data_IF_452439332543
#
_entry.id   IF_452439332543
#
_cell.length_a   1.000
_cell.length_b   1.000
_cell.length_c   1.000
_cell.angle_alpha   90.00
_cell.angle_beta   90.00
_cell.angle_gamma   90.00
#
_symmetry.space_group_name_H-M   'P 1'
#
loop_
_entity.id
_entity.type
_entity.pdbx_description
1 polymer ?
#
# COMPACT_ATOMS: atom_id res chain seq x y z
N UNK A 1 -52.41 -18.18 34.79
CA UNK A 1 -51.74 -17.78 35.68
C UNK A 1 -50.58 -17.03 35.59
N UNK A 2 -50.20 -15.68 34.81
CA UNK A 2 -49.33 -15.04 34.46
C UNK A 2 -48.33 -14.40 35.21
N UNK A 3 -47.26 -15.41 35.61
CA UNK A 3 -46.56 -14.55 36.96
C UNK A 3 -45.72 -13.55 36.17
N UNK A 4 -45.38 -12.72 36.84
CA UNK A 4 -45.16 -11.09 36.12
C UNK A 4 -44.44 -10.72 37.86
N UNK A 5 -43.28 -11.20 37.50
CA UNK A 5 -41.88 -11.25 38.96
C UNK A 5 -40.92 -10.56 38.39
N UNK A 6 -40.96 -8.85 38.62
CA UNK A 6 -39.61 -8.00 39.00
C UNK A 6 -38.44 -8.25 37.90
N UNK A 7 -37.82 -7.16 37.62
CA UNK A 7 -36.44 -6.75 36.84
C UNK A 7 -35.74 -6.95 37.89
N UNK A 8 -34.49 -7.15 38.05
CA UNK A 8 -33.17 -6.66 38.80
C UNK A 8 -32.68 -8.49 38.13
N UNK A 9 -31.13 -7.53 38.39
CA UNK A 9 -30.35 -8.26 38.31
C UNK A 9 -29.73 -8.77 36.61
N UNK A 10 -29.48 -7.91 35.65
CA UNK A 10 -28.74 -8.15 34.47
C UNK A 10 -27.33 -8.51 35.50
N UNK A 11 -26.45 -9.84 35.30
CA UNK A 11 -25.04 -9.55 35.33
C UNK A 11 -24.56 -9.46 34.03
N UNK A 12 -23.13 -8.56 34.45
CA UNK A 12 -22.62 -8.55 33.20
C UNK A 12 -21.49 -9.15 32.60
N UNK A 13 -22.12 -10.14 32.54
CA UNK A 13 -21.52 -11.43 32.30
C UNK A 13 -21.75 -12.23 30.45
N UNK A 14 -22.89 -11.81 30.01
CA UNK A 14 -23.11 -12.40 28.61
C UNK A 14 -23.22 -10.78 27.79
N UNK A 15 -22.09 -10.73 27.39
CA UNK A 15 -21.19 -10.21 26.52
C UNK A 15 -21.28 -11.25 25.31
N UNK A 16 -22.01 -11.48 24.55
CA UNK A 16 -22.08 -12.71 23.69
C UNK A 16 -21.39 -12.73 22.78
N UNK A 17 -20.54 -13.30 22.97
CA UNK A 17 -18.89 -14.61 23.33
C UNK A 17 -19.71 -15.19 21.61
N UNK A 18 -20.48 -15.21 20.53
CA UNK A 18 -20.67 -14.96 19.45
C UNK A 18 -20.43 -14.31 18.63
N UNK A 19 -19.83 -13.13 18.83
CA UNK A 19 -19.19 -11.88 17.58
C UNK A 19 -17.85 -12.61 17.51
N UNK A 20 -17.95 -13.77 17.60
CA UNK A 20 -15.95 -14.36 17.22
C UNK A 20 -16.22 -15.70 16.28
N UNK A 21 -17.11 -15.63 15.85
CA UNK A 21 -17.66 -17.13 14.65
C UNK A 21 -17.04 -17.08 13.35
N UNK A 22 -15.45 -16.53 13.32
CA UNK A 22 -14.61 -16.40 11.91
C UNK A 22 -15.21 -17.53 10.78
N UNK A 23 -16.36 -18.32 11.23
CA UNK A 23 -17.36 -19.31 9.80
C UNK A 23 -18.25 -18.63 9.30
N UNK A 24 -18.82 -17.30 9.87
CA UNK A 24 -19.76 -16.65 8.95
C UNK A 24 -18.95 -16.01 7.31
N UNK A 25 -19.51 -16.76 6.43
CA UNK A 25 -18.95 -16.29 5.11
C UNK A 25 -18.74 -14.65 4.90
N UNK A 26 -19.27 -13.46 5.13
CA UNK A 26 -19.88 -12.80 5.07
C UNK A 26 -18.74 -11.93 6.05
N UNK A 27 -18.14 -12.22 7.36
CA UNK A 27 -17.02 -11.99 7.59
C UNK A 27 -15.67 -12.40 7.02
N UNK A 28 -15.69 -13.55 6.63
CA UNK A 28 -14.39 -14.44 5.95
C UNK A 28 -14.40 -12.76 4.76
N UNK A 29 -15.15 -13.01 4.14
CA UNK A 29 -15.20 -12.57 2.87
C UNK A 29 -14.17 -10.54 2.96
N UNK A 30 -15.17 -10.16 4.11
CA UNK A 30 -15.05 -8.81 4.59
C UNK A 30 -13.18 -9.02 5.05
N UNK A 31 -12.92 -10.01 5.63
CA UNK A 31 -11.51 -9.72 6.16
C UNK A 31 -10.52 -10.15 5.20
N UNK A 32 -11.00 -10.43 3.98
CA UNK A 32 -10.02 -11.11 2.77
C UNK A 32 -10.19 -10.15 2.08
N UNK A 33 -11.05 -9.24 1.90
CA UNK A 33 -11.24 -8.02 0.99
C UNK A 33 -10.29 -6.93 1.67
N UNK A 34 -10.32 -6.90 3.25
CA UNK A 34 -9.72 -6.10 3.81
C UNK A 34 -8.35 -6.77 3.74
N UNK A 35 -7.76 -7.70 3.82
CA UNK A 35 -6.61 -8.50 3.94
C UNK A 35 -5.94 -7.85 2.38
N UNK A 36 -6.53 -8.11 1.35
CA UNK A 36 -6.05 -7.15 0.08
C UNK A 36 -5.72 -6.12 0.15
N UNK A 37 -6.64 -5.24 0.13
CA UNK A 37 -6.29 -3.88 0.39
C UNK A 37 -5.23 -3.37 1.14
N UNK A 38 -4.84 -4.00 2.30
CA UNK A 38 -3.68 -3.66 3.08
C UNK A 38 -2.17 -4.41 2.73
N UNK A 39 -2.79 -5.40 1.41
CA UNK A 39 -1.45 -6.07 1.10
C UNK A 39 -0.95 -5.24 -0.49
N UNK A 40 -2.09 -4.53 -1.08
CA UNK A 40 -1.85 -3.22 -1.94
C UNK A 40 -1.24 -2.21 -1.37
N UNK A 41 -1.82 -1.49 0.07
CA UNK A 41 -1.15 -0.58 0.20
C UNK A 41 0.53 -0.77 0.91
N UNK A 42 0.49 -1.64 1.35
CA UNK A 42 1.78 -1.75 1.95
C UNK A 42 2.92 -2.43 0.86
N UNK A 43 2.18 -3.17 -0.37
CA UNK A 43 3.49 -3.14 -1.64
C UNK A 43 3.82 -2.00 -2.61
N UNK A 44 2.16 -0.77 -1.98
CA UNK A 44 2.55 0.60 -3.17
C UNK A 44 3.92 0.97 -2.70
N UNK A 45 3.22 1.40 -0.83
CA UNK A 45 4.39 2.01 -0.11
C UNK A 45 5.65 1.14 -0.32
N UNK A 46 5.90 0.00 0.04
CA UNK A 46 7.44 -0.40 -0.46
C UNK A 46 8.05 0.26 -1.76
N UNK A 47 7.30 -0.01 -2.95
CA UNK A 47 7.73 0.69 -4.12
C UNK A 47 8.22 2.21 -4.47
N UNK A 48 7.32 2.62 -3.71
CA UNK A 48 7.50 3.96 -3.12
C UNK A 48 9.27 4.40 -2.53
N UNK A 49 9.08 3.89 -1.59
CA UNK A 49 10.55 3.76 -0.89
C UNK A 49 11.58 3.13 -1.61
N UNK A 50 11.29 2.00 -2.45
CA UNK A 50 12.18 1.25 -3.24
C UNK A 50 12.97 2.18 -4.22
N UNK A 51 11.98 2.64 -4.71
CA UNK A 51 12.16 3.91 -5.94
C UNK A 51 12.98 5.00 -5.32
N UNK A 52 12.63 5.80 -4.24
CA UNK A 52 13.34 6.93 -3.78
C UNK A 52 14.85 6.48 -3.33
N UNK A 53 15.12 5.70 -2.72
CA UNK A 53 16.19 4.89 -2.40
C UNK A 53 17.15 4.08 -3.39
N UNK A 54 16.78 3.79 -4.86
CA UNK A 54 17.29 3.78 -5.62
C UNK A 54 18.56 4.61 -6.69
N UNK A 55 19.33 3.79 -6.56
CA UNK A 55 20.60 5.01 -7.26
C UNK A 55 19.72 5.75 -8.38
N UNK A 56 18.80 4.98 -9.26
CA UNK A 56 18.35 5.80 -10.39
C UNK A 56 16.79 6.24 -10.10
N UNK A 57 16.68 7.41 -9.96
CA UNK A 57 15.09 7.98 -9.65
C UNK A 57 14.80 8.80 -11.66
N UNK A 58 14.15 7.64 -11.73
CA UNK A 58 13.58 8.09 -13.21
C UNK A 58 12.19 7.41 -12.97
N UNK A 59 11.29 8.12 -13.80
CA UNK A 59 9.86 7.99 -13.68
C UNK A 59 9.79 5.83 -14.38
N UNK A 60 10.48 5.80 -15.32
CA UNK A 60 10.82 4.73 -15.91
C UNK A 60 11.24 3.73 -14.85
N UNK A 61 12.28 3.89 -13.88
CA UNK A 61 12.74 2.70 -12.54
C UNK A 61 11.49 2.56 -11.70
N UNK A 62 10.56 3.75 -11.38
CA UNK A 62 9.42 3.81 -10.79
C UNK A 62 8.22 2.47 -11.32
N UNK A 63 7.98 2.88 -12.71
CA UNK A 63 7.38 2.09 -13.55
C UNK A 63 7.55 0.45 -13.96
N UNK A 64 8.98 0.68 -13.77
CA UNK A 64 9.80 -1.09 -13.39
C UNK A 64 9.45 -1.94 -11.85
N UNK A 65 9.55 -1.27 -11.06
CA UNK A 65 8.96 -1.37 -9.78
C UNK A 65 8.11 -1.84 -9.51
N UNK A 66 6.82 -1.00 -9.86
CA UNK A 66 5.64 -1.07 -9.46
C UNK A 66 5.07 -2.30 -10.62
N UNK A 67 5.66 -2.18 -12.36
CA UNK A 67 5.43 -3.62 -12.84
C UNK A 67 5.67 -4.89 -12.54
N UNK A 68 7.04 -4.88 -11.68
CA UNK A 68 7.69 -5.71 -11.41
C UNK A 68 6.62 -6.63 -10.20
N UNK A 69 6.39 -5.43 -9.43
CA UNK A 69 5.76 -6.08 -8.06
C UNK A 69 4.07 -6.19 -8.31
N UNK A 70 3.46 -5.80 -9.68
CA UNK A 70 2.41 -6.36 -9.97
C UNK A 70 2.66 -7.83 -10.36
N UNK A 71 3.82 -8.31 -11.06
CA UNK A 71 4.15 -8.93 -11.44
C UNK A 71 3.39 -9.79 -13.08
N UNK A 72 3.28 -7.85 -13.40
CA UNK A 72 2.73 -8.32 -15.39
C UNK A 72 3.80 -8.40 -15.86
N UNK A 73 3.85 -9.31 -17.18
CA UNK A 73 4.22 -10.65 -17.47
C UNK A 73 5.02 -9.71 -18.47
N UNK A 74 6.42 -9.40 -18.44
CA UNK A 74 7.12 -8.64 -19.47
C UNK A 74 7.15 -9.04 -21.05
N UNK A 75 6.98 -10.68 -20.57
CA UNK A 75 7.13 -11.23 -22.22
C UNK A 75 6.07 -11.91 -22.55
N UNK A 76 4.65 -12.36 -21.58
CA UNK A 76 3.77 -12.97 -22.22
C UNK A 76 2.50 -12.09 -22.69
N UNK A 77 1.81 -12.60 -23.12
CA UNK A 77 -0.01 -11.80 -23.02
C UNK A 77 -0.34 -11.19 -21.74
N UNK A 78 -0.74 -10.10 -21.61
CA UNK A 78 -1.07 -8.90 -19.96
C UNK A 78 -2.69 -9.55 -20.23
N UNK A 79 -3.05 -10.12 -19.17
CA UNK A 79 -4.53 -10.43 -18.42
C UNK A 79 -5.13 -9.35 -17.96
N UNK A 80 -6.42 -9.56 -18.47
CA UNK A 80 -7.05 -8.07 -17.52
C UNK A 80 -6.86 -7.80 -16.27
N UNK A 81 -7.00 -8.93 -15.10
CA UNK A 81 -6.78 -9.02 -14.00
C UNK A 81 -5.35 -8.22 -13.80
N UNK A 82 -4.35 -9.01 -13.98
CA UNK A 82 -3.30 -8.34 -13.91
C UNK A 82 -2.78 -6.88 -14.22
N UNK A 83 -3.75 -6.37 -15.43
CA UNK A 83 -3.48 -5.00 -15.78
C UNK A 83 -4.33 -4.12 -14.59
N UNK A 84 -5.72 -4.74 -14.15
CA UNK A 84 -6.57 -4.07 -13.22
C UNK A 84 -5.55 -4.05 -11.96
N UNK A 85 -4.75 -4.84 -11.57
CA UNK A 85 -4.45 -5.02 -10.46
C UNK A 85 -2.68 -4.14 -10.55
N UNK A 86 -2.11 -4.06 -11.25
CA UNK A 86 -1.62 -3.13 -11.86
C UNK A 86 -1.22 -1.81 -11.83
N UNK A 87 -2.87 -1.00 -12.35
CA UNK A 87 -3.49 0.15 -12.30
C UNK A 87 -3.71 0.41 -11.09
N UNK A 88 -4.26 -0.31 -9.63
CA UNK A 88 -4.82 -0.21 -8.91
C UNK A 88 -3.23 0.23 -8.06
N UNK A 89 -1.80 -0.92 -7.82
CA UNK A 89 -1.21 -0.71 -7.53
C UNK A 89 0.01 0.86 -7.75
N UNK A 90 -0.06 1.27 -9.00
CA UNK A 90 0.38 2.22 -9.57
C UNK A 90 -0.62 3.77 -9.34
N UNK A 91 -2.01 3.53 -8.56
CA UNK A 91 -2.60 4.67 -8.03
C UNK A 91 -2.83 4.71 -6.68
N UNK A 92 -2.13 3.53 -5.64
CA UNK A 92 -1.76 3.32 -4.50
C UNK A 92 -0.37 3.67 -4.74
N UNK A 93 0.63 3.46 -5.18
CA UNK A 93 1.94 4.07 -5.43
C UNK A 93 1.89 5.59 -5.28
N UNK A 94 1.18 6.26 -6.08
CA UNK A 94 1.09 7.70 -6.21
C UNK A 94 0.50 8.60 -5.12
N UNK A 95 -0.39 7.99 -4.39
CA UNK A 95 -1.10 8.24 -3.03
C UNK A 95 -0.34 7.99 -1.50
N UNK A 96 0.74 6.79 -1.78
CA UNK A 96 1.96 6.37 -0.74
C UNK A 96 2.75 7.64 -1.39
N UNK A 97 3.02 8.06 -2.44
CA UNK A 97 4.51 9.28 -2.08
C UNK A 97 3.50 10.43 -1.68
N UNK A 98 2.09 10.89 -1.72
CA UNK A 98 2.00 12.02 -1.04
C UNK A 98 2.13 11.61 0.59
N UNK A 99 1.78 10.48 0.83
CA UNK A 99 1.41 9.91 2.14
C UNK A 99 3.36 10.00 2.69
N UNK A 100 4.25 9.62 2.25
CA UNK A 100 5.78 10.20 2.32
C UNK A 100 5.97 11.74 2.46
N UNK A 101 4.73 12.86 2.07
CA UNK A 101 5.21 14.22 1.72
C UNK A 101 5.34 14.44 0.91
N UNK A 102 5.75 13.99 -0.25
CA UNK A 102 5.83 14.71 -2.08
C UNK A 102 4.34 15.69 -2.24
N UNK A 103 4.46 16.76 -2.61
CA UNK A 103 3.46 17.70 -3.03
C UNK A 103 2.71 17.12 -4.19
N UNK A 104 1.08 17.45 -4.03
CA UNK A 104 0.11 16.46 -5.05
C UNK A 104 0.60 17.16 -6.18
N UNK A 105 0.69 18.14 -6.35
CA UNK A 105 1.16 18.51 -7.81
C UNK A 105 2.32 17.82 -8.73
N UNK A 106 3.36 17.74 -7.76
CA UNK A 106 4.43 17.56 -8.21
C UNK A 106 4.31 15.81 -8.51
N UNK A 107 3.57 15.14 -7.66
CA UNK A 107 3.53 13.37 -8.41
C UNK A 107 2.18 13.51 -8.90
N UNK A 108 0.92 14.25 -9.08
CA UNK A 108 0.53 14.61 -10.70
C UNK A 108 1.33 14.61 -11.84
N UNK A 109 2.36 15.32 -11.70
CA UNK A 109 2.84 16.10 -12.79
C UNK A 109 3.96 15.14 -13.47
N UNK A 110 4.27 13.88 -12.90
CA UNK A 110 5.53 13.20 -12.65
C UNK A 110 4.84 11.84 -13.30
N UNK A 111 3.56 11.60 -12.94
CA UNK A 111 2.59 10.58 -13.70
C UNK A 111 2.07 11.12 -15.01
N UNK A 112 1.77 12.22 -15.13
CA UNK A 112 1.32 12.80 -16.78
C UNK A 112 2.04 12.90 -17.69
N UNK A 113 3.55 13.46 -17.22
CA UNK A 113 4.78 13.90 -18.23
C UNK A 113 5.54 12.64 -18.63
N UNK A 114 6.16 12.47 -17.44
CA UNK A 114 6.59 11.06 -16.83
C UNK A 114 8.04 11.96 -17.52
N UNK A 115 8.63 12.98 -17.23
CA UNK A 115 10.48 13.80 -16.70
C UNK A 115 10.86 13.58 -15.57
N UNK A 116 12.34 13.75 -16.01
CA UNK A 116 13.17 13.22 -14.84
C UNK A 116 13.38 14.44 -13.93
N UNK A 117 12.85 15.55 -14.19
CA UNK A 117 13.02 17.15 -13.80
C UNK A 117 11.89 17.04 -12.13
N UNK A 118 10.62 15.85 -12.72
CA UNK A 118 9.83 15.67 -11.68
C UNK A 118 9.27 14.54 -10.69
N UNK A 119 10.38 13.72 -11.14
CA UNK A 119 11.49 12.42 -10.22
C UNK A 119 12.21 12.82 -9.44
N UNK A 120 12.86 13.67 -9.67
CA UNK A 120 13.92 14.06 -8.90
C UNK A 120 13.22 14.96 -7.99
N UNK A 121 12.42 16.27 -8.21
CA UNK A 121 11.68 17.05 -7.48
C UNK A 121 10.90 16.52 -6.19
N UNK A 122 9.92 15.05 -6.26
CA UNK A 122 9.10 14.44 -5.86
C UNK A 122 10.11 13.32 -5.01
N UNK A 123 11.71 12.52 -5.30
CA UNK A 123 12.50 12.16 -4.30
C UNK A 123 13.26 12.99 -3.66
N UNK A 124 13.33 14.41 -3.83
CA UNK A 124 14.07 15.29 -2.88
C UNK A 124 13.32 15.26 -1.44
N UNK A 125 11.82 16.25 -2.16
CA UNK A 125 10.82 16.41 -1.00
C UNK A 125 10.40 15.15 0.05
N UNK A 126 10.78 14.06 -0.47
CA UNK A 126 10.58 12.84 0.37
C UNK A 126 11.35 12.44 1.34
N UNK A 127 13.19 13.31 0.56
CA UNK A 127 14.16 12.38 1.69
C UNK A 127 14.28 13.85 2.44
N UNK A 128 13.62 15.15 2.17
CA UNK A 128 13.74 15.96 3.32
C UNK A 128 12.88 15.60 4.62
N UNK A 129 11.67 14.65 4.00
CA UNK A 129 10.93 14.33 5.02
C UNK A 129 11.23 13.35 5.77
N UNK A 130 12.02 12.89 5.28
CA UNK A 130 12.44 11.39 5.38
C UNK A 130 13.80 11.91 6.97
N UNK A 131 14.33 12.52 6.23
CA UNK A 131 15.88 12.93 7.31
C UNK A 131 15.19 13.76 8.13
N UNK A 132 14.19 14.45 8.30
CA UNK A 132 13.80 14.84 9.44
C UNK A 132 12.99 14.70 10.35
N UNK A 133 12.12 13.38 10.14
CA UNK A 133 11.39 12.58 10.88
C UNK A 133 12.56 10.60 10.70
N UNK A 134 12.91 10.36 10.97
CA UNK A 134 13.44 9.28 10.56
C UNK A 134 13.20 8.04 11.23
N UNK A 135 11.99 7.79 10.57
CA UNK A 135 11.28 6.06 10.96
C UNK A 135 11.72 5.10 9.85
N UNK A 136 11.60 3.59 11.05
CA UNK A 136 12.09 2.34 9.91
C UNK A 136 11.19 2.46 8.72
N UNK A 137 11.62 2.26 7.63
CA UNK A 137 10.83 1.52 6.64
C UNK A 137 9.62 0.57 6.85
N UNK A 138 9.94 -0.77 7.11
CA UNK A 138 9.32 -1.01 7.92
C UNK A 138 8.42 -1.00 9.24
N UNK A 139 8.20 0.34 9.46
CA UNK A 139 7.22 0.84 9.98
C UNK A 139 6.49 1.77 9.44
N UNK A 140 7.01 2.75 8.44
CA UNK A 140 6.16 2.89 7.32
C UNK A 140 5.12 2.44 6.48
N UNK A 141 5.45 1.54 5.85
CA UNK A 141 5.17 0.30 4.96
C UNK A 141 3.77 -0.17 5.95
N UNK A 142 3.95 -0.69 7.04
CA UNK A 142 2.84 -1.52 7.73
C UNK A 142 2.19 0.12 8.66
N UNK A 143 2.15 0.84 8.89
CA UNK A 143 1.47 2.27 9.57
C UNK A 143 0.74 2.31 7.96
N UNK A 144 1.18 3.04 6.67
CA UNK A 144 0.33 3.24 5.88
C UNK A 144 -0.73 1.79 4.81
N UNK A 145 0.06 0.68 4.97
CA UNK A 145 -1.31 -0.53 5.28
C UNK A 145 -2.68 -0.30 6.27
N UNK A 146 -2.22 -0.18 7.55
CA UNK A 146 -3.31 -0.12 8.32
C UNK A 146 -4.24 1.14 8.59
N UNK A 147 -3.33 2.56 8.54
CA UNK A 147 -4.07 3.75 8.36
C UNK A 147 -4.10 4.24 7.28
N UNK A 148 -5.02 4.05 6.53
CA UNK A 148 -5.08 4.44 5.15
C UNK A 148 -5.44 5.77 5.51
N UNK A 149 -4.50 6.94 5.01
CA UNK A 149 -4.70 8.36 4.96
C UNK A 149 -5.46 8.30 3.27
N UNK A 150 -6.54 9.76 3.84
CA UNK A 150 -7.15 9.99 2.66
C UNK A 150 -6.69 10.52 1.87
N UNK A 151 -7.32 9.41 0.16
CA UNK A 151 -6.74 10.26 -0.67
C UNK A 151 -6.99 11.56 -1.42
N UNK A 152 -5.79 12.64 -1.15
CA UNK A 152 -5.75 13.72 -1.13
C UNK A 152 -5.24 13.94 -3.03
N UNK A 153 -5.59 12.97 -3.54
CA UNK A 153 -5.29 13.42 -4.94
C UNK A 153 -6.85 13.38 -5.43
N UNK A 154 -7.11 14.94 -5.93
CA UNK A 154 -8.64 15.23 -6.44
C UNK A 154 -8.58 14.62 -7.68
N UNK A 155 -9.70 13.56 -7.43
CA UNK A 155 -10.13 12.32 -8.27
C UNK A 155 -9.40 12.53 -9.91
N UNK A 156 -8.84 11.34 -9.95
CA UNK A 156 -8.01 10.57 -10.93
C UNK A 156 -8.81 11.28 -12.16
N UNK A 157 -8.48 11.79 -12.94
CA UNK A 157 -9.00 12.95 -13.80
C UNK A 157 -10.00 11.81 -14.79
N UNK A 158 -11.60 11.80 -14.41
CA UNK A 158 -12.21 11.22 -15.20
C UNK A 158 -13.03 11.42 -16.63
N UNK A 159 -12.13 10.63 -16.89
CA UNK A 159 -12.20 11.26 -18.99
C UNK A 159 -13.50 10.58 -19.45
N UNK A 160 -14.48 11.34 -19.48
CA UNK A 160 -16.00 10.55 -20.23
C UNK A 160 -15.76 10.48 -21.23
N UNK A 161 -15.59 9.41 -21.97
CA UNK A 161 -15.82 8.76 -23.59
C UNK A 161 -16.93 8.17 -23.66
N UNK A 162 -18.27 8.74 -24.10
CA UNK A 162 -19.56 8.60 -24.40
C UNK A 162 -20.27 7.86 -23.22
N UNK A 163 -20.09 8.75 -22.30
CA UNK A 163 -20.88 8.97 -20.96
C UNK A 163 -20.67 8.06 -19.47
N UNK A 164 -19.70 7.23 -19.94
CA UNK A 164 -18.93 6.24 -19.17
C UNK A 164 -17.56 7.39 -19.05
N UNK A 165 -17.78 7.23 -17.34
CA UNK A 165 -16.43 7.47 -16.41
C UNK A 165 -15.68 6.12 -16.79
N UNK A 166 -14.35 7.09 -17.59
CA UNK A 166 -13.36 5.76 -17.89
C UNK A 166 -12.06 6.46 -17.19
N UNK A 167 -11.13 5.72 -16.36
CA UNK A 167 -10.09 5.96 -16.03
C UNK A 167 -8.95 6.17 -16.89
N UNK A 168 -8.16 7.24 -17.17
CA UNK A 168 -7.16 6.97 -18.28
C UNK A 168 -6.08 5.99 -17.71
N UNK A 169 -5.80 5.27 -18.38
CA UNK A 169 -5.21 3.90 -18.58
C UNK A 169 -3.56 4.51 -18.60
N UNK A 170 -2.43 3.91 -17.73
CA UNK A 170 -1.50 4.24 -17.55
C UNK A 170 -0.97 2.86 -18.84
N UNK A 171 -0.11 3.26 -19.80
CA UNK A 171 -0.11 2.16 -20.87
C UNK A 171 1.02 1.47 -20.57
N UNK A 172 0.73 -0.01 -20.10
CA UNK A 172 1.45 -1.01 -19.83
C UNK A 172 2.32 -1.10 -21.28
N UNK A 173 4.11 -1.14 -20.99
CA UNK A 173 4.98 -1.53 -21.70
C UNK A 173 5.95 -2.56 -21.21
N UNK A 174 5.84 -3.33 -22.28
CA UNK A 174 6.81 -4.47 -22.38
C UNK A 174 8.38 -3.93 -22.30
N UNK A 175 8.98 -4.53 -20.81
CA UNK A 175 10.53 -3.58 -20.76
C UNK A 175 11.37 -4.47 -20.14
N UNK A 176 12.47 -4.77 -20.43
CA UNK A 176 13.75 -6.15 -19.64
C UNK A 176 14.33 -5.08 -18.44
N UNK A 177 14.14 -5.97 -17.41
CA UNK A 177 14.69 -5.07 -16.10
C UNK A 177 15.72 -5.23 -16.17
N UNK A 178 16.38 -3.81 -15.92
CA UNK A 178 18.51 -4.14 -15.59
C UNK A 178 18.41 -4.55 -14.20
N UNK A 179 19.79 -4.34 -14.04
CA UNK A 179 20.19 -5.28 -12.77
C UNK A 179 19.90 -4.72 -11.55
N UNK A 180 20.21 -3.49 -11.32
CA UNK A 180 19.75 -2.30 -10.83
C UNK A 180 18.13 -2.45 -10.01
N UNK A 181 17.56 -2.38 -11.22
CA UNK A 181 15.78 -2.54 -10.89
C UNK A 181 15.30 -3.80 -10.55
N UNK A 182 16.55 -5.04 -10.74
CA UNK A 182 15.81 -6.57 -10.03
C UNK A 182 16.35 -6.50 -8.64
N UNK A 183 17.19 -5.42 -8.32
CA UNK A 183 17.96 -5.17 -6.54
C UNK A 183 16.75 -4.25 -5.83
N UNK A 184 16.32 -3.23 -6.95
CA UNK A 184 15.10 -2.51 -6.55
C UNK A 184 13.71 -3.50 -5.63
N UNK A 185 13.73 -4.18 -7.08
CA UNK A 185 12.13 -4.95 -7.50
C UNK A 185 12.23 -5.77 -5.94
N UNK A 186 13.24 -6.63 -5.83
CA UNK A 186 14.13 -7.87 -4.42
C UNK A 186 13.89 -7.17 -3.24
N UNK A 187 14.15 -5.45 -2.92
CA UNK A 187 14.11 -4.25 -1.61
C UNK A 187 12.42 -4.08 -1.51
N UNK A 188 11.56 -3.91 -2.69
CA UNK A 188 10.47 -3.52 -2.29
C UNK A 188 9.61 -5.24 -1.94
N UNK A 189 9.73 -6.16 -2.85
CA UNK A 189 9.18 -7.18 -2.00
C UNK A 189 9.40 -7.51 -0.53
N UNK A 190 10.99 -7.25 -0.38
CA UNK A 190 11.36 -7.85 1.42
C UNK A 190 10.75 -6.97 2.29
N UNK A 191 10.28 -5.48 1.71
CA UNK A 191 10.19 -4.67 2.34
C UNK A 191 8.30 -4.86 3.03
N UNK A 192 7.92 -5.00 1.80
CA UNK A 192 6.02 -5.28 1.53
C UNK A 192 5.84 -6.75 2.58
N UNK A 193 6.74 -7.99 2.32
CA UNK A 193 6.54 -8.60 3.32
C UNK A 193 6.88 -8.68 4.43
N UNK A 194 8.34 -8.26 4.74
CA UNK A 194 8.86 -8.54 6.28
C UNK A 194 8.53 -7.45 7.01
N UNK A 195 7.79 -6.53 6.64
CA UNK A 195 7.50 -5.41 8.01
C UNK A 195 6.46 -6.09 8.83
N UNK A 196 5.72 -6.94 8.95
CA UNK A 196 4.94 -7.51 9.75
C UNK A 196 5.74 -8.44 10.37
N UNK A 197 6.65 -9.22 9.83
CA UNK A 197 7.91 -9.96 10.66
C UNK A 197 8.50 -9.50 11.43
N UNK A 198 9.44 -8.23 10.97
CA UNK A 198 10.18 -7.13 11.82
C UNK A 198 9.33 -7.08 13.08
N UNK A 199 8.47 -6.29 13.04
CA UNK A 199 7.99 -5.50 14.47
C UNK A 199 7.00 -6.76 15.44
N UNK A 200 6.94 -8.38 14.78
CA UNK A 200 6.66 -9.48 15.61
C UNK A 200 7.61 -9.44 16.20
N UNK A 201 8.89 -9.52 15.59
CA UNK A 201 10.28 -9.70 16.84
C UNK A 201 10.50 -8.70 17.38
N UNK A 202 10.24 -7.51 17.25
CA UNK A 202 10.65 -5.90 17.83
C UNK A 202 9.78 -6.36 19.09
N UNK A 203 8.19 -6.28 18.74
CA UNK A 203 7.47 -6.71 20.20
C UNK A 203 7.96 -8.26 20.97
N UNK A 204 8.33 -9.31 20.44
CA UNK A 204 8.62 -9.96 21.34
C UNK A 204 10.04 -9.83 22.32
N UNK A 205 11.16 -9.24 21.45
CA UNK A 205 12.42 -8.77 21.88
C UNK A 205 12.07 -7.60 22.90
N UNK A 206 11.08 -6.35 22.74
CA UNK A 206 10.86 -5.41 23.91
C UNK A 206 9.96 -6.39 24.74
N UNK A 207 9.47 -7.36 24.61
CA UNK A 207 8.48 -8.15 26.18
C UNK A 207 9.36 -9.06 26.61
N UNK A 208 10.20 -9.22 25.94
CA UNK A 208 11.67 -10.42 26.43
C UNK A 208 13.05 -9.26 27.64
N UNK A 209 12.80 -8.41 27.24
CA UNK A 209 13.76 -6.79 27.97
C UNK A 209 12.48 -6.40 29.06
N UNK A 210 11.19 -6.16 28.87
CA UNK A 210 10.43 -6.03 29.85
C UNK A 210 10.69 -7.12 31.23
N UNK A 211 10.45 -8.67 30.90
CA UNK A 211 10.39 -9.43 31.19
C UNK A 211 12.39 -10.20 32.03
N UNK A 212 12.90 -9.05 31.95
CA UNK A 212 14.79 -9.20 32.12
C UNK A 212 15.12 -10.56 31.82
N UNK A 213 14.61 -10.85 30.71
CA UNK A 213 15.77 -11.89 29.14
C UNK A 213 16.40 -11.25 28.58
#
# INVERSE_FOLDING_TARGET
MFDTGSPGDLQTTDIDYWCLDNSNPLIMDSIIDQFGDQQLRASAMASALAWVENDEVTPDALTEIVSGMADVAIEDDITQPEEDYYEDLTRETAIALTALGAENRDVKTLFERQDEASALTVAQQIEDKLSTEPKDDGTLVAEYAIIRPEPVMDKAERRVIDGKIVLKKIPVRKRRMTAAQKAALKKARRKAHSAAAKRARAKAMKLRSQRGL
#
